data_IF_695336560843
#
_entry.id   IF_695336560843
#
_cell.length_a   1.000
_cell.length_b   1.000
_cell.length_c   1.000
_cell.angle_alpha   90.00
_cell.angle_beta   90.00
_cell.angle_gamma   90.00
#
_symmetry.space_group_name_H-M   'P 1'
#
loop_
_entity.id
_entity.type
_entity.pdbx_description
1 polymer ?
#
# COMPACT_ATOMS: atom_id res chain seq x y z
N UNK A 1 13.53 -4.82 32.75
CA UNK A 1 12.80 -6.19 31.64
C UNK A 1 13.78 -6.77 31.46
N UNK A 2 13.04 -8.49 31.04
CA UNK A 2 13.52 -9.66 30.97
C UNK A 2 14.42 -10.01 29.82
N UNK A 3 15.40 -10.61 29.80
CA UNK A 3 16.57 -10.68 28.89
C UNK A 3 15.59 -10.96 27.58
N UNK A 4 14.58 -12.13 27.36
CA UNK A 4 13.40 -11.85 26.43
C UNK A 4 13.16 -10.81 25.73
N UNK A 5 12.85 -9.90 26.69
CA UNK A 5 12.06 -8.38 26.38
C UNK A 5 13.23 -7.45 25.47
N UNK A 6 14.48 -7.54 26.25
CA UNK A 6 16.01 -6.85 25.56
C UNK A 6 15.97 -7.33 24.39
N UNK A 7 16.04 -8.83 24.08
CA UNK A 7 16.56 -9.52 22.54
C UNK A 7 15.29 -9.32 21.64
N UNK A 8 13.77 -9.27 22.16
CA UNK A 8 12.66 -8.79 21.07
C UNK A 8 12.95 -7.29 21.01
N UNK A 9 13.45 -6.26 21.73
CA UNK A 9 13.37 -4.81 21.26
C UNK A 9 14.80 -4.85 20.26
N UNK A 10 15.80 -5.42 20.25
CA UNK A 10 16.72 -5.81 19.52
C UNK A 10 16.44 -6.22 18.04
N UNK A 11 15.67 -6.78 18.30
CA UNK A 11 15.42 -7.82 16.54
C UNK A 11 14.32 -6.96 15.82
N UNK A 12 13.65 -5.96 16.91
CA UNK A 12 12.86 -5.32 15.87
C UNK A 12 13.83 -4.09 15.57
N UNK A 13 14.61 -3.33 16.21
CA UNK A 13 15.24 -2.57 15.50
C UNK A 13 16.28 -2.87 14.45
N UNK A 14 16.96 -3.93 14.36
CA UNK A 14 17.31 -4.46 13.48
C UNK A 14 16.36 -4.17 11.87
N UNK A 15 15.01 -5.61 12.57
CA UNK A 15 13.89 -4.62 11.26
C UNK A 15 14.01 -3.70 10.57
N UNK A 16 14.20 -2.68 11.54
CA UNK A 16 13.84 -1.30 11.46
C UNK A 16 15.02 -0.39 10.54
N UNK A 17 16.27 -1.07 10.86
CA UNK A 17 17.95 -0.70 9.99
C UNK A 17 17.19 -1.57 8.81
N UNK A 18 16.80 -2.44 8.80
CA UNK A 18 16.94 -2.91 7.07
C UNK A 18 17.95 -4.33 7.39
N UNK A 19 18.07 -4.81 8.22
CA UNK A 19 19.05 -5.98 8.60
C UNK A 19 17.66 -7.68 9.46
N UNK A 20 17.24 -7.89 7.76
CA UNK A 20 16.49 -8.99 8.43
C UNK A 20 17.48 -9.91 9.30
N UNK A 21 18.61 -10.29 8.45
CA UNK A 21 19.71 -11.67 8.57
C UNK A 21 19.61 -11.64 10.43
N UNK A 22 20.21 -10.79 10.90
CA UNK A 22 20.86 -10.61 12.14
C UNK A 22 19.32 -10.43 13.22
N UNK A 23 17.85 -10.18 12.83
CA UNK A 23 16.89 -10.10 13.21
C UNK A 23 16.28 -11.82 13.41
N UNK A 24 16.77 -12.08 12.73
CA UNK A 24 16.57 -14.03 12.29
C UNK A 24 16.99 -14.77 12.92
N UNK A 25 18.57 -13.58 13.12
CA UNK A 25 19.17 -14.94 14.31
C UNK A 25 18.89 -14.76 15.88
N UNK A 26 18.53 -13.70 16.18
CA UNK A 26 18.20 -13.33 17.35
C UNK A 26 16.67 -13.56 17.33
N UNK A 27 15.90 -13.97 16.70
CA UNK A 27 14.64 -14.75 16.55
C UNK A 27 14.81 -16.08 16.77
N UNK A 28 15.40 -17.07 16.21
CA UNK A 28 16.13 -18.16 16.51
C UNK A 28 16.71 -18.23 18.24
N UNK A 29 17.57 -17.26 18.52
CA UNK A 29 17.95 -17.51 19.98
C UNK A 29 16.87 -17.26 20.39
N UNK A 30 15.88 -16.67 20.62
CA UNK A 30 14.22 -16.16 21.42
C UNK A 30 13.43 -17.81 21.38
N UNK A 31 13.54 -18.48 20.28
CA UNK A 31 12.86 -19.85 20.30
C UNK A 31 13.56 -20.64 21.47
N UNK A 32 15.08 -20.92 21.00
CA UNK A 32 15.75 -21.75 21.63
C UNK A 32 15.80 -21.42 23.55
N UNK A 33 14.92 -20.24 24.02
CA UNK A 33 14.96 -20.06 25.15
C UNK A 33 13.02 -19.95 25.54
N UNK A 34 11.98 -20.93 24.27
CA UNK A 34 10.52 -21.03 24.36
C UNK A 34 9.83 -19.76 24.40
N UNK A 35 9.90 -19.05 23.36
CA UNK A 35 9.39 -17.21 23.88
C UNK A 35 8.32 -17.19 22.47
N UNK A 36 7.12 -17.69 22.52
CA UNK A 36 6.30 -17.40 21.86
C UNK A 36 6.97 -16.40 20.55
N UNK A 37 7.16 -15.18 20.80
CA UNK A 37 7.66 -14.09 20.07
C UNK A 37 8.76 -14.06 18.68
N UNK A 38 9.18 -15.13 19.50
CA UNK A 38 10.46 -15.55 18.27
C UNK A 38 9.77 -15.85 16.90
N UNK A 39 8.48 -16.11 16.83
CA UNK A 39 7.90 -16.59 15.61
C UNK A 39 7.87 -15.20 15.05
N UNK A 40 7.04 -14.67 15.62
CA UNK A 40 6.68 -13.17 14.83
C UNK A 40 8.14 -12.43 14.38
N UNK A 41 8.92 -12.62 15.04
CA UNK A 41 10.72 -11.98 14.80
C UNK A 41 11.27 -12.48 13.41
N UNK A 42 11.26 -14.46 13.63
CA UNK A 42 11.63 -14.92 12.43
C UNK A 42 10.52 -14.67 11.31
N UNK A 43 9.09 -14.47 11.48
CA UNK A 43 8.39 -14.64 10.32
C UNK A 43 8.57 -13.03 9.35
N UNK A 44 8.80 -11.83 10.15
CA UNK A 44 8.96 -10.88 10.16
C UNK A 44 10.15 -10.76 9.05
N UNK A 45 10.91 -11.51 9.67
CA UNK A 45 12.34 -11.38 9.29
C UNK A 45 12.64 -12.31 7.54
N UNK A 46 11.88 -12.85 7.58
CA UNK A 46 11.72 -13.75 6.44
C UNK A 46 11.28 -13.20 5.11
N UNK A 47 9.83 -12.26 5.69
CA UNK A 47 9.22 -11.15 4.50
C UNK A 47 10.06 -10.26 4.23
N UNK A 48 10.75 -9.64 4.89
CA UNK A 48 11.57 -8.28 4.37
C UNK A 48 13.07 -9.29 3.60
N UNK A 49 13.03 -10.31 3.93
CA UNK A 49 14.07 -11.34 2.44
C UNK A 49 13.24 -11.59 1.71
N UNK A 50 12.28 -11.23 1.48
CA UNK A 50 10.85 -11.49 -0.03
C UNK A 50 10.59 -12.86 0.43
N UNK A 51 10.97 -13.76 1.44
CA UNK A 51 10.27 -15.05 1.82
C UNK A 51 9.25 -15.66 2.17
N UNK A 52 8.72 -14.63 1.90
CA UNK A 52 6.92 -14.87 2.57
C UNK A 52 6.46 -16.43 2.66
N UNK A 53 6.80 -17.72 1.72
CA UNK A 53 6.58 -18.77 2.47
C UNK A 53 7.56 -19.50 3.52
N UNK A 54 8.74 -19.14 3.71
CA UNK A 54 9.39 -19.20 5.16
C UNK A 54 8.27 -18.38 5.94
N UNK A 55 8.28 -17.16 5.75
CA UNK A 55 7.56 -16.53 6.85
C UNK A 55 6.01 -17.19 7.53
N UNK A 56 5.37 -17.94 6.21
CA UNK A 56 4.25 -18.90 6.36
C UNK A 56 4.66 -20.20 7.57
N UNK A 57 5.42 -20.78 6.99
CA UNK A 57 5.96 -22.04 8.17
C UNK A 57 6.32 -21.98 8.99
N UNK A 58 7.29 -20.38 9.45
CA UNK A 58 7.36 -20.27 10.62
C UNK A 58 6.09 -20.08 11.51
N UNK A 59 5.31 -19.22 10.79
CA UNK A 59 4.02 -19.00 11.81
C UNK A 59 3.22 -19.91 12.41
N UNK A 60 3.32 -21.15 10.86
CA UNK A 60 2.50 -22.26 10.89
C UNK A 60 3.03 -23.83 12.23
N UNK A 61 4.53 -23.21 12.62
CA UNK A 61 5.48 -24.11 13.80
C UNK A 61 4.24 -23.02 14.85
N UNK A 62 4.76 -21.51 15.15
CA UNK A 62 4.20 -20.72 16.10
C UNK A 62 2.74 -20.94 16.77
N UNK A 63 1.92 -21.29 15.63
CA UNK A 63 0.91 -21.38 16.38
C UNK A 63 0.52 -22.83 16.61
N UNK A 64 0.65 -23.72 16.07
CA UNK A 64 1.13 -25.14 16.61
C UNK A 64 1.80 -25.05 18.40
N UNK A 65 2.97 -24.34 18.56
CA UNK A 65 3.40 -24.41 19.83
C UNK A 65 2.97 -23.21 20.43
N UNK A 66 1.86 -22.11 20.34
CA UNK A 66 1.46 -21.42 20.88
C UNK A 66 -0.02 -21.10 20.57
N UNK A 67 -1.19 -21.57 20.55
CA UNK A 67 -2.43 -21.60 19.59
C UNK A 67 -3.15 -20.32 20.22
N UNK A 68 -3.45 -19.96 21.67
CA UNK A 68 -3.92 -18.78 22.45
C UNK A 68 -3.15 -17.28 22.13
N UNK A 69 -2.00 -17.35 21.37
CA UNK A 69 -1.55 -16.11 21.12
C UNK A 69 -2.07 -15.62 19.83
N UNK A 70 -3.10 -14.77 19.72
CA UNK A 70 -3.68 -14.53 18.53
C UNK A 70 -2.98 -13.49 17.28
N UNK A 71 -2.15 -12.93 17.77
CA UNK A 71 -0.90 -12.00 17.06
C UNK A 71 -0.48 -13.15 15.62
N UNK A 72 0.52 -14.54 16.03
CA UNK A 72 0.72 -15.29 14.87
C UNK A 72 -0.42 -15.69 14.77
N UNK A 73 -1.72 -15.57 14.49
CA UNK A 73 -2.28 -15.80 13.94
C UNK A 73 -3.26 -14.88 12.97
N UNK A 74 -2.61 -13.68 13.48
CA UNK A 74 -3.21 -12.59 12.64
C UNK A 74 -1.86 -12.90 11.75
N UNK A 75 -1.18 -12.55 12.09
CA UNK A 75 0.14 -12.72 10.81
C UNK A 75 0.49 -13.57 10.30
N UNK A 76 -0.18 -14.71 10.32
CA UNK A 76 -0.27 -16.02 9.45
C UNK A 76 -1.24 -15.76 8.51
N UNK A 77 -2.57 -15.53 9.05
CA UNK A 77 -4.03 -14.44 8.19
C UNK A 77 -2.86 -13.70 6.77
N UNK A 78 -1.99 -12.42 7.05
CA UNK A 78 -1.63 -11.60 6.68
C UNK A 78 -0.94 -11.96 5.27
N UNK A 79 0.24 -13.01 5.73
CA UNK A 79 0.93 -13.39 4.38
C UNK A 79 0.69 -14.19 4.05
N UNK A 80 -0.46 -15.03 4.26
CA UNK A 80 -1.46 -16.21 3.42
C UNK A 80 -2.22 -15.75 2.29
N UNK A 81 -3.00 -14.19 2.88
CA UNK A 81 -3.54 -13.45 2.16
C UNK A 81 -2.53 -12.78 1.15
N UNK A 82 -1.35 -12.38 1.56
CA UNK A 82 -0.37 -11.67 0.02
C UNK A 82 -0.10 -12.72 -0.72
N UNK A 83 0.16 -14.17 -0.50
CA UNK A 83 0.20 -15.39 -1.22
C UNK A 83 -1.47 -15.54 -2.22
N UNK A 84 -1.91 -15.04 -2.12
CA UNK A 84 -3.78 -14.87 -2.40
C UNK A 84 -4.27 -16.66 -2.06
N UNK A 85 -3.57 -16.89 -0.74
CA UNK A 85 -4.31 -17.96 -0.24
C UNK A 85 -5.60 -17.43 0.66
N UNK A 86 -6.87 -17.18 0.07
CA UNK A 86 -7.48 -16.38 1.10
C UNK A 86 -8.24 -17.47 1.68
N UNK A 87 -9.06 -18.78 1.49
CA UNK A 87 -9.60 -19.32 2.10
C UNK A 87 -8.67 -19.84 3.51
N UNK A 88 -7.45 -20.38 3.63
CA UNK A 88 -6.58 -20.22 4.39
C UNK A 88 -6.09 -19.25 5.35
N UNK A 89 -6.13 -17.53 4.97
CA UNK A 89 -5.92 -16.63 5.57
C UNK A 89 -7.28 -16.41 6.85
N UNK A 90 -8.40 -16.63 5.83
CA UNK A 90 -9.38 -16.56 6.55
C UNK A 90 -9.60 -17.32 7.91
N UNK A 91 -9.45 -19.05 7.69
CA UNK A 91 -9.50 -19.39 8.99
C UNK A 91 -8.21 -18.60 9.51
N UNK A 92 -7.31 -18.58 9.80
CA UNK A 92 -6.39 -18.11 10.64
C UNK A 92 -7.02 -16.64 11.09
N UNK A 93 -7.62 -15.64 10.46
CA UNK A 93 -8.28 -14.64 10.88
C UNK A 93 -9.29 -15.37 12.13
N UNK A 94 -10.31 -16.09 11.72
CA UNK A 94 -11.41 -16.45 12.73
C UNK A 94 -10.86 -17.05 13.83
N UNK A 95 -9.38 -17.81 14.09
CA UNK A 95 -8.35 -17.88 15.22
C UNK A 95 -8.48 -17.13 15.59
N UNK A 96 -7.45 -16.08 15.45
CA UNK A 96 -7.16 -15.11 15.80
C UNK A 96 -8.10 -14.18 16.36
N UNK A 97 -9.18 -14.13 16.12
CA UNK A 97 -10.70 -13.59 17.08
C UNK A 97 -11.06 -14.22 17.64
N UNK A 98 -10.81 -15.90 17.77
CA UNK A 98 -11.42 -16.41 19.00
C UNK A 98 -10.05 -16.57 20.23
N UNK A 99 -9.20 -15.63 19.83
CA UNK A 99 -8.32 -15.73 20.78
C UNK A 99 -7.77 -14.48 21.37
N UNK A 100 -8.27 -13.27 20.25
CA UNK A 100 -7.73 -11.84 20.66
C UNK A 100 -8.38 -11.24 21.97
N UNK A 101 -7.77 -10.21 22.67
CA UNK A 101 -8.43 -9.14 23.51
C UNK A 101 -9.65 -8.11 22.95
N UNK A 102 -10.40 -8.13 23.14
CA UNK A 102 -11.63 -6.82 22.91
C UNK A 102 -10.96 -5.76 21.90
N UNK A 103 -10.00 -5.27 22.45
CA UNK A 103 -9.34 -4.04 21.58
C UNK A 103 -8.70 -4.09 20.60
N UNK A 104 -8.35 -5.35 20.45
CA UNK A 104 -7.66 -5.78 19.32
C UNK A 104 -8.70 -6.38 18.27
N UNK A 105 -9.91 -6.78 18.47
CA UNK A 105 -10.47 -7.61 17.48
C UNK A 105 -10.58 -6.32 16.38
N UNK A 106 -11.05 -5.39 16.87
CA UNK A 106 -11.16 -3.95 15.52
C UNK A 106 -10.14 -4.60 14.39
N UNK A 107 -8.53 -4.67 14.02
CA UNK A 107 -7.70 -5.17 13.20
C UNK A 107 -7.87 -6.20 12.48
N UNK A 108 -8.12 -7.24 13.74
CA UNK A 108 -8.42 -8.77 13.18
C UNK A 108 -9.91 -8.73 12.07
N UNK A 109 -10.72 -7.95 12.63
CA UNK A 109 -12.04 -7.75 11.50
C UNK A 109 -11.80 -7.40 10.94
N UNK A 110 -10.94 -6.10 10.66
CA UNK A 110 -10.62 -5.25 9.62
C UNK A 110 -9.64 -6.29 8.30
N UNK A 111 -8.50 -6.85 8.70
CA UNK A 111 -7.91 -7.72 7.43
C UNK A 111 -8.59 -8.99 7.25
N UNK A 112 -9.53 -9.47 8.38
CA UNK A 112 -10.19 -10.62 7.92
C UNK A 112 -11.90 -10.10 6.88
N UNK A 113 -12.36 -8.75 7.26
CA UNK A 113 -12.95 -8.00 6.21
C UNK A 113 -12.54 -7.82 4.63
N UNK A 114 -11.06 -7.69 4.38
CA UNK A 114 -10.39 -7.51 3.23
C UNK A 114 -10.06 -8.70 2.86
N UNK A 115 -9.52 -9.89 3.38
CA UNK A 115 -9.61 -10.91 2.90
C UNK A 115 -10.23 -11.66 2.47
N UNK A 116 -11.84 -11.19 2.95
CA UNK A 116 -13.14 -11.69 2.32
C UNK A 116 -13.82 -11.36 0.89
N UNK A 117 -12.86 -9.60 1.07
CA UNK A 117 -13.43 -9.19 -0.04
C UNK A 117 -12.66 -9.23 -1.32
N UNK A 118 -10.73 -9.89 -1.17
CA UNK A 118 -10.71 -10.02 -2.00
C UNK A 118 -10.89 -11.81 -2.61
N UNK A 119 -11.78 -12.27 -1.66
CA UNK A 119 -12.36 -13.19 -2.37
C UNK A 119 -13.37 -13.33 -2.86
N UNK A 120 -13.87 -12.75 -2.77
CA UNK A 120 -15.04 -11.87 -3.43
C UNK A 120 -16.61 -12.31 -2.86
N UNK A 121 -16.62 -12.38 -1.29
CA UNK A 121 -17.29 -12.54 -0.61
C UNK A 121 -17.80 -11.52 0.32
N UNK A 122 -18.54 -10.71 -0.49
CA UNK A 122 -18.55 -9.35 -0.18
C UNK A 122 -19.50 -9.15 0.69
N UNK A 123 -21.12 -10.22 0.89
CA UNK A 123 -21.77 -9.92 1.84
C UNK A 123 -20.73 -10.07 3.59
N UNK A 124 -20.17 -11.19 3.31
CA UNK A 124 -19.43 -11.55 4.74
C UNK A 124 -18.16 -10.58 5.77
N UNK A 125 -17.73 -9.54 3.89
CA UNK A 125 -16.65 -8.59 4.37
C UNK A 125 -17.17 -7.43 4.61
N UNK A 126 -18.15 -7.02 4.60
CA UNK A 126 -19.53 -6.25 4.98
C UNK A 126 -19.60 -6.47 6.65
N UNK A 127 -20.30 -7.73 6.92
CA UNK A 127 -20.78 -7.39 7.86
C UNK A 127 -19.46 -7.80 9.30
N UNK A 128 -18.44 -7.87 8.44
CA UNK A 128 -16.90 -8.09 9.38
C UNK A 128 -16.41 -6.75 9.62
N UNK A 129 -16.50 -5.89 8.77
CA UNK A 129 -15.80 -4.58 8.64
C UNK A 129 -17.07 -3.21 9.42
N UNK A 130 -18.24 -4.04 9.35
CA UNK A 130 -19.39 -3.64 9.97
C UNK A 130 -19.02 -3.30 11.54
N UNK A 131 -18.76 -4.85 12.13
CA UNK A 131 -17.83 -4.95 13.51
C UNK A 131 -17.03 -3.96 13.65
N UNK A 132 -15.72 -3.76 12.71
CA UNK A 132 -14.93 -3.20 12.69
C UNK A 132 -15.11 -1.66 13.48
N UNK A 133 -16.45 -0.68 12.33
CA UNK A 133 -16.74 0.35 12.61
C UNK A 133 -17.52 0.69 13.32
N UNK A 134 -18.12 0.01 14.43
CA UNK A 134 -18.88 -0.38 15.15
C UNK A 134 -18.42 -0.06 16.45
N UNK A 135 -16.59 -0.87 16.33
CA UNK A 135 -16.05 -0.95 17.94
C UNK A 135 -16.33 0.31 18.71
N UNK A 136 -16.01 0.22 19.96
CA UNK A 136 -16.36 1.11 20.76
C UNK A 136 -14.37 1.60 20.64
N UNK A 137 -13.71 0.48 20.17
CA UNK A 137 -12.06 0.84 20.56
C UNK A 137 -11.44 1.36 19.16
N UNK A 138 -12.40 1.44 17.99
CA UNK A 138 -11.86 2.20 16.60
C UNK A 138 -11.56 3.19 16.75
N UNK A 139 -11.59 4.28 17.66
CA UNK A 139 -10.64 5.30 17.85
C UNK A 139 -9.53 5.49 17.72
N UNK A 140 -9.09 4.49 18.83
CA UNK A 140 -7.59 3.76 19.22
C UNK A 140 -6.46 3.67 18.33
N UNK A 141 -7.38 2.92 17.29
CA UNK A 141 -6.55 2.34 15.85
C UNK A 141 -6.05 3.81 14.96
N UNK A 142 -6.41 4.94 15.16
CA UNK A 142 -5.62 5.74 14.81
C UNK A 142 -6.44 6.32 13.17
N UNK A 143 -6.28 7.52 13.21
CA UNK A 143 -7.07 7.61 11.91
C UNK A 143 -6.44 7.12 10.62
N UNK A 144 -5.36 7.12 10.14
CA UNK A 144 -5.00 5.93 8.77
C UNK A 144 -5.70 4.88 8.91
N UNK A 145 -5.95 4.15 10.25
CA UNK A 145 -6.86 3.29 10.14
C UNK A 145 -8.21 2.86 9.68
N UNK A 146 -8.79 4.26 10.10
CA UNK A 146 -10.12 4.75 9.92
C UNK A 146 -10.08 4.75 8.73
N UNK A 147 -9.72 5.44 8.11
CA UNK A 147 -9.50 5.97 6.79
C UNK A 147 -9.03 4.88 5.81
N UNK A 148 -8.19 3.61 6.50
CA UNK A 148 -8.42 2.52 5.23
C UNK A 148 -9.26 1.29 5.59
N UNK A 149 -10.33 1.47 6.76
CA UNK A 149 -11.51 1.01 6.85
C UNK A 149 -12.40 1.46 6.06
N UNK A 150 -12.58 2.86 5.79
CA UNK A 150 -13.49 3.78 5.28
C UNK A 150 -13.27 3.48 3.74
N UNK A 151 -11.72 3.40 2.96
CA UNK A 151 -11.62 2.49 1.69
C UNK A 151 -12.23 1.64 1.33
N UNK A 152 -12.49 0.54 1.93
CA UNK A 152 -12.47 -0.69 1.87
C UNK A 152 -14.28 -1.10 2.23
N UNK A 153 -14.56 0.19 2.85
CA UNK A 153 -16.14 -0.14 2.88
C UNK A 153 -16.53 0.95 1.93
N UNK A 154 -16.35 1.73 0.83
CA UNK A 154 -16.68 2.65 -0.38
C UNK A 154 -16.17 1.47 -1.69
N UNK A 155 -14.78 0.79 -0.99
CA UNK A 155 -14.75 -0.35 -2.23
C UNK A 155 -16.15 -1.10 -2.30
N UNK A 156 -16.58 -2.01 -0.98
CA UNK A 156 -17.83 -3.10 -0.80
C UNK A 156 -18.58 -2.53 -1.52
N UNK A 157 -19.49 -0.85 -1.52
CA UNK A 157 -20.44 -0.46 -2.33
C UNK A 157 -20.04 -0.48 -3.31
N UNK A 158 -18.83 0.15 -4.19
CA UNK A 158 -18.35 0.09 -5.44
C UNK A 158 -18.77 -1.80 -6.14
N UNK A 159 -18.39 -2.57 -5.41
CA UNK A 159 -18.18 -3.30 -6.32
C UNK A 159 -19.45 -4.44 -5.62
N UNK A 160 -20.32 -3.73 -5.07
CA UNK A 160 -21.93 -3.92 -5.03
C UNK A 160 -22.95 -3.40 -6.20
N UNK A 161 -22.25 -2.28 -6.59
CA UNK A 161 -23.13 -1.62 -7.44
C UNK A 161 -23.23 -0.26 -7.27
N UNK A 162 -23.25 0.44 -5.92
CA UNK A 162 -24.10 0.81 -4.77
C UNK A 162 -22.84 2.34 -5.08
N UNK A 163 -22.67 3.27 -6.02
CA UNK A 163 -22.18 4.47 -6.23
C UNK A 163 -22.32 5.22 -5.10
N UNK A 164 -23.94 5.80 -5.09
CA UNK A 164 -24.15 6.46 -4.12
C UNK A 164 -23.87 5.99 -2.50
N UNK A 165 -24.12 4.59 -2.07
CA UNK A 165 -23.67 4.81 -0.54
C UNK A 165 -22.52 4.74 -0.11
N UNK A 166 -21.28 4.52 -1.35
CA UNK A 166 -20.08 5.14 -1.55
C UNK A 166 -19.74 6.64 -1.42
N UNK A 167 -20.37 7.61 -2.12
CA UNK A 167 -20.23 8.42 -2.16
C UNK A 167 -20.41 8.90 -0.83
N UNK A 168 -21.67 8.90 -0.27
CA UNK A 168 -21.99 9.05 1.20
C UNK A 168 -21.48 9.04 2.35
N UNK A 169 -20.54 7.52 2.40
CA UNK A 169 -19.49 7.53 3.05
C UNK A 169 -18.77 8.36 3.11
N UNK A 170 -17.36 8.99 2.33
CA UNK A 170 -16.54 9.99 2.16
C UNK A 170 -17.55 11.42 2.65
N UNK A 171 -18.83 11.80 2.18
CA UNK A 171 -19.35 13.54 2.44
C UNK A 171 -19.35 12.84 4.03
N UNK A 172 -19.80 11.54 4.85
CA UNK A 172 -19.91 11.90 6.17
C UNK A 172 -18.52 11.99 7.19
N UNK A 173 -17.65 11.04 6.37
CA UNK A 173 -16.29 11.16 6.59
C UNK A 173 -15.43 12.58 6.58
N UNK A 174 -15.38 13.51 5.90
CA UNK A 174 -15.07 14.65 5.27
C UNK A 174 -15.73 15.70 6.19
N UNK A 175 -17.14 15.15 7.08
CA UNK A 175 -17.64 16.12 7.87
C UNK A 175 -17.14 16.28 9.53
N UNK A 176 -16.63 15.23 9.64
CA UNK A 176 -15.57 14.88 10.98
C UNK A 176 -14.67 15.87 11.14
N UNK A 177 -15.10 16.71 12.05
CA UNK A 177 -13.62 17.56 12.78
C UNK A 177 -12.55 16.73 13.11
N UNK A 178 -11.21 16.34 12.73
CA UNK A 178 -10.56 15.50 13.27
C UNK A 178 -8.97 16.64 13.85
N UNK A 179 -8.63 16.32 15.03
CA UNK A 179 -7.75 17.15 15.52
C UNK A 179 -6.42 16.42 14.99
N UNK A 180 -6.44 15.73 14.47
CA UNK A 180 -5.32 14.65 13.97
C UNK A 180 -5.24 14.85 12.42
N UNK A 181 -3.68 14.83 11.77
CA UNK A 181 -3.67 14.97 10.42
C UNK A 181 -3.72 13.24 9.97
N UNK A 182 -4.85 13.07 9.22
CA UNK A 182 -4.58 11.79 8.41
C UNK A 182 -2.95 11.42 7.54
N UNK A 183 -3.02 10.23 7.39
CA UNK A 183 -2.13 10.07 6.24
C UNK A 183 -2.47 10.02 4.60
N UNK A 184 -1.63 10.70 4.21
CA UNK A 184 -1.64 11.24 2.40
C UNK A 184 -2.11 9.91 1.94
N UNK A 185 -1.59 8.51 2.46
CA UNK A 185 -1.84 7.20 1.84
C UNK A 185 -2.87 6.73 1.52
N UNK A 186 -3.81 6.62 3.50
CA UNK A 186 -5.07 6.47 3.42
C UNK A 186 -5.97 6.92 2.94
N UNK A 187 -5.53 8.49 2.57
CA UNK A 187 -6.87 9.40 2.04
C UNK A 187 -6.26 8.95 0.55
N UNK A 188 -5.61 8.64 0.04
CA UNK A 188 -4.99 8.80 -1.39
C UNK A 188 -5.83 7.13 -1.68
N UNK A 189 -6.36 6.28 -0.64
CA UNK A 189 -6.53 4.79 -1.23
C UNK A 189 -8.51 5.39 -0.80
N UNK A 190 -9.25 6.05 0.10
CA UNK A 190 -10.06 6.69 0.19
C UNK A 190 -10.54 7.93 -1.38
N UNK A 191 -9.75 8.51 -1.29
CA UNK A 191 -9.80 9.37 -2.90
C UNK A 191 -10.37 8.31 -4.36
N UNK A 192 -9.13 7.22 -4.06
CA UNK A 192 -9.48 6.38 -4.89
C UNK A 192 -10.76 5.56 -5.29
N UNK A 193 -11.53 5.16 -4.22
CA UNK A 193 -12.74 4.44 -4.04
C UNK A 193 -13.46 5.89 -4.60
N UNK A 194 -13.64 6.84 -4.06
CA UNK A 194 -14.26 7.81 -4.19
C UNK A 194 -14.29 7.97 -6.17
N UNK A 195 -13.36 8.41 -6.52
CA UNK A 195 -13.25 8.55 -8.08
C UNK A 195 -13.77 6.89 -8.75
N UNK A 196 -13.83 6.42 -8.75
CA UNK A 196 -14.55 4.84 -9.01
C UNK A 196 -16.14 5.21 -8.49
N UNK A 197 -16.68 5.06 -7.57
CA UNK A 197 -17.93 5.60 -7.47
C UNK A 197 -18.90 6.93 -8.60
N UNK A 198 -18.08 7.86 -8.14
CA UNK A 198 -18.08 8.53 -9.28
C UNK A 198 -18.19 8.56 -10.68
N UNK A 199 -16.92 7.68 -11.59
CA UNK A 199 -16.90 6.48 -12.48
C UNK A 199 -18.44 6.00 -12.78
N UNK A 200 -18.67 5.29 -11.67
CA UNK A 200 -19.92 4.55 -12.10
C UNK A 200 -20.89 4.74 -11.59
N UNK A 201 -21.27 6.18 -11.51
CA UNK A 201 -22.63 7.23 -11.48
C UNK A 201 -22.32 8.04 -12.56
N UNK A 202 -21.80 7.93 -13.38
CA UNK A 202 -21.41 8.23 -14.77
C UNK A 202 -21.14 9.89 -14.63
N UNK A 203 -20.67 10.14 -13.49
CA UNK A 203 -19.88 11.65 -13.39
C UNK A 203 -18.39 11.51 -13.64
N UNK A 204 -18.64 11.36 -14.94
CA UNK A 204 -17.07 11.45 -15.29
C UNK A 204 -16.12 12.31 -14.74
N UNK A 205 -16.27 13.60 -15.09
CA UNK A 205 -15.89 15.15 -14.54
C UNK A 205 -15.58 15.10 -13.04
N UNK A 206 -16.38 14.53 -12.24
CA UNK A 206 -15.60 13.93 -10.77
C UNK A 206 -14.71 13.35 -10.67
N UNK A 207 -15.39 12.22 -11.32
CA UNK A 207 -13.86 11.01 -11.51
C UNK A 207 -12.55 10.77 -11.95
N UNK A 208 -12.51 11.86 -12.53
CA UNK A 208 -11.26 12.07 -13.10
C UNK A 208 -10.45 13.11 -12.16
N UNK A 209 -11.17 14.08 -11.66
CA UNK A 209 -11.02 15.25 -11.01
C UNK A 209 -10.08 14.70 -9.28
N UNK A 210 -11.05 13.67 -8.79
CA UNK A 210 -10.82 12.71 -7.81
C UNK A 210 -9.86 12.02 -7.89
N UNK A 211 -9.78 11.88 -8.91
CA UNK A 211 -8.42 10.52 -9.91
C UNK A 211 -6.71 10.92 -9.55
N UNK A 212 -7.18 12.65 -9.84
CA UNK A 212 -5.91 13.03 -9.81
C UNK A 212 -5.56 13.52 -8.53
N UNK A 213 -6.36 14.09 -7.61
CA UNK A 213 -6.48 14.48 -6.41
C UNK A 213 -5.74 13.29 -5.68
N UNK A 214 -6.16 12.01 -5.82
CA UNK A 214 -5.76 10.93 -5.17
C UNK A 214 -4.03 10.47 -5.32
N UNK A 215 -3.92 10.34 -6.62
CA UNK A 215 -2.56 10.00 -7.48
C UNK A 215 -1.35 11.72 -6.55
N UNK A 216 -2.07 12.69 -6.47
CA UNK A 216 -1.58 13.77 -5.81
C UNK A 216 -0.92 13.83 -4.45
N UNK A 217 -1.86 13.19 -3.85
CA UNK A 217 -1.92 12.90 -2.23
C UNK A 217 -0.72 11.53 -1.78
N UNK A 218 -0.88 10.79 -2.74
CA UNK A 218 0.27 9.35 -2.55
C UNK A 218 0.64 8.80 -4.08
N UNK A 219 1.18 8.94 -4.75
CA UNK A 219 1.49 8.68 -6.53
C UNK A 219 2.05 7.10 -6.08
N UNK A 220 2.27 6.72 -4.77
CA UNK A 220 2.96 5.05 -5.04
C UNK A 220 1.55 4.33 -4.88
N UNK A 221 0.30 4.64 -4.76
CA UNK A 221 -0.73 3.82 -4.50
C UNK A 221 -1.55 3.43 -5.46
N UNK A 222 -1.52 2.31 -5.47
CA UNK A 222 -2.06 1.37 -6.67
C UNK A 222 -3.30 1.65 -7.22
N UNK A 223 -4.05 1.59 -6.18
CA UNK A 223 -5.56 1.91 -5.99
C UNK A 223 -5.63 3.72 -6.94
N UNK A 224 -4.59 4.22 -6.39
CA UNK A 224 -4.67 5.52 -7.11
C UNK A 224 -4.50 6.03 -8.39
N UNK A 225 -3.40 5.20 -9.03
CA UNK A 225 -2.85 4.58 -10.18
C UNK A 225 -4.25 4.15 -10.37
N UNK A 226 -4.83 3.24 -10.72
CA UNK A 226 -6.21 2.18 -10.62
C UNK A 226 -7.07 3.25 -11.09
N UNK A 227 -7.56 4.22 -10.04
CA UNK A 227 -8.38 4.53 -10.12
C UNK A 227 -8.27 6.00 -11.51
N UNK A 228 -7.30 6.59 -11.53
CA UNK A 228 -6.59 7.29 -12.42
C UNK A 228 -7.12 6.86 -13.98
N UNK A 229 -6.49 5.89 -13.96
CA UNK A 229 -6.85 5.02 -15.46
C UNK A 229 -8.23 4.54 -15.54
N UNK A 230 -8.68 4.35 -14.54
CA UNK A 230 -10.25 3.95 -14.81
C UNK A 230 -10.86 4.99 -15.35
N UNK A 231 -10.72 6.26 -14.10
CA UNK A 231 -11.33 7.80 -14.84
C UNK A 231 -11.00 8.12 -16.17
N UNK A 232 -9.94 7.93 -17.21
CA UNK A 232 -9.54 7.98 -18.43
C UNK A 232 -10.55 7.36 -18.96
N UNK A 233 -10.20 6.51 -18.96
CA UNK A 233 -11.34 5.38 -19.58
C UNK A 233 -10.39 5.33 -21.39
N UNK A 234 -9.21 5.62 -21.54
CA UNK A 234 -8.85 5.48 -22.38
C UNK A 234 -7.99 4.41 -22.76
N UNK A 235 -8.50 4.10 -23.83
CA UNK A 235 -7.36 2.04 -24.21
C UNK A 235 -6.82 2.28 -25.49
N UNK A 236 -6.10 1.84 -25.98
CA UNK A 236 -5.42 1.58 -27.18
C UNK A 236 -4.67 0.16 -27.62
N UNK A 237 -4.84 -0.24 -28.77
CA UNK A 237 -4.21 -1.66 -28.82
C UNK A 237 -2.83 -1.56 -29.74
N UNK A 238 -2.26 0.49 -29.95
CA UNK A 238 -1.29 0.01 -30.57
C UNK A 238 -0.24 1.06 -29.23
N UNK A 239 -0.80 1.38 -27.69
CA UNK A 239 0.05 1.58 -27.02
C UNK A 239 0.82 0.38 -26.85
N UNK A 240 2.34 0.91 -26.03
CA UNK A 240 3.05 0.30 -25.41
C UNK A 240 3.56 0.12 -23.84
N UNK A 241 3.98 -0.81 -23.19
CA UNK A 241 4.18 -0.73 -21.94
C UNK A 241 5.73 -0.71 -21.93
N UNK A 242 6.05 0.56 -21.22
CA UNK A 242 7.62 1.61 -21.22
C UNK A 242 7.99 1.04 -19.67
N UNK A 243 9.16 0.78 -19.16
CA UNK A 243 10.01 1.00 -18.24
C UNK A 243 10.72 2.30 -18.58
N UNK A 244 10.35 3.54 -17.95
CA UNK A 244 10.93 5.06 -18.21
C UNK A 244 12.01 5.27 -16.74
N UNK A 245 12.97 5.73 -17.18
CA UNK A 245 13.79 6.15 -16.11
C UNK A 245 13.69 7.77 -16.64
N UNK A 246 13.25 8.35 -15.18
CA UNK A 246 12.36 10.15 -15.68
C UNK A 246 13.28 11.00 -14.52
N UNK A 247 13.96 12.08 -15.07
CA UNK A 247 14.97 13.06 -14.61
C UNK A 247 13.86 14.24 -14.37
N UNK A 248 14.13 15.03 -13.08
CA UNK A 248 13.64 16.04 -13.45
C UNK A 248 14.48 17.24 -11.81
N UNK A 249 13.64 18.25 -11.71
CA UNK A 249 14.17 19.12 -10.56
C UNK A 249 13.45 19.75 -9.71
N UNK A 250 13.76 19.32 -8.77
CA UNK A 250 12.83 19.69 -7.05
C UNK A 250 13.17 20.69 -7.10
N UNK A 251 11.94 21.44 -6.26
CA UNK A 251 11.50 22.58 -6.27
C UNK A 251 11.57 23.19 -4.93
N UNK A 252 12.08 22.59 -3.86
CA UNK A 252 12.57 23.19 -2.54
C UNK A 252 14.28 22.60 -2.12
N UNK A 253 15.20 23.00 -1.70
CA UNK A 253 16.32 22.78 -0.68
C UNK A 253 16.03 21.27 -0.39
N UNK A 254 17.01 20.24 -0.02
CA UNK A 254 17.13 19.09 0.92
C UNK A 254 17.24 19.89 2.21
N UNK A 255 16.63 19.19 3.36
CA UNK A 255 16.33 19.65 4.76
C UNK A 255 17.80 20.16 5.51
N UNK A 256 18.72 19.55 5.20
CA UNK A 256 20.42 20.14 5.75
C UNK A 256 21.10 20.47 4.43
N UNK A 257 20.71 21.06 3.88
CA UNK A 257 21.12 22.36 2.40
C UNK A 257 21.18 23.46 2.54
N UNK A 258 21.69 24.45 2.41
CA UNK A 258 21.70 26.07 2.24
C UNK A 258 20.29 26.35 1.28
N UNK A 259 19.65 26.95 2.34
CA UNK A 259 18.37 27.40 1.24
C UNK A 259 18.23 28.14 0.37
N UNK A 260 19.33 28.88 0.04
CA UNK A 260 20.14 29.50 -1.20
C UNK A 260 20.79 29.05 -2.52
N UNK A 261 21.10 27.50 -1.68
CA UNK A 261 21.82 26.84 -2.81
C UNK A 261 20.98 26.33 -4.24
N UNK A 262 21.56 25.80 -5.33
CA UNK A 262 20.92 25.36 -6.23
C UNK A 262 19.49 24.57 -5.82
N UNK A 263 18.33 24.44 -6.52
CA UNK A 263 17.64 23.37 -6.20
C UNK A 263 17.79 22.13 -6.85
N UNK A 264 17.92 20.71 -5.59
CA UNK A 264 18.38 19.61 -6.09
C UNK A 264 17.57 18.55 -7.49
N UNK A 265 18.38 18.05 -8.10
CA UNK A 265 18.15 17.34 -9.42
C UNK A 265 17.23 15.80 -8.65
N UNK A 266 16.68 15.12 -9.72
CA UNK A 266 16.00 13.95 -8.81
C UNK A 266 15.97 12.86 -9.79
N UNK A 267 16.42 11.49 -9.95
CA UNK A 267 15.80 10.64 -10.81
C UNK A 267 14.92 9.62 -10.18
N UNK A 268 14.11 8.88 -10.63
CA UNK A 268 12.97 8.17 -10.71
C UNK A 268 11.95 7.40 -11.57
N UNK A 269 11.56 6.06 -11.74
CA UNK A 269 11.02 5.15 -12.62
C UNK A 269 9.93 5.09 -12.60
N UNK A 270 9.23 4.67 -13.87
CA UNK A 270 7.83 4.65 -14.34
C UNK A 270 7.55 3.93 -15.24
N UNK A 271 6.43 2.48 -14.66
CA UNK A 271 5.74 1.72 -15.65
C UNK A 271 4.53 2.48 -16.19
N UNK A 272 4.66 2.36 -17.82
CA UNK A 272 3.70 3.52 -18.41
C UNK A 272 3.21 2.46 -19.34
N UNK A 273 1.55 2.69 -19.93
CA UNK A 273 1.86 2.35 -20.81
C UNK A 273 1.14 3.49 -22.04
N UNK A 274 1.81 3.85 -23.04
CA UNK A 274 1.29 4.91 -24.00
C UNK A 274 1.66 4.66 -25.30
N UNK A 275 1.36 5.74 -26.41
CA UNK A 275 2.11 5.53 -27.62
C UNK A 275 3.22 5.93 -28.25
N UNK A 276 3.47 6.70 -27.58
CA UNK A 276 4.75 7.13 -27.24
C UNK A 276 5.75 7.75 -26.12
N UNK A 277 6.43 8.18 -26.08
CA UNK A 277 7.51 8.82 -24.76
C UNK A 277 6.48 10.27 -24.56
N UNK A 278 6.16 11.06 -25.76
CA UNK A 278 5.72 12.24 -25.51
C UNK A 278 4.49 12.05 -24.49
N UNK A 279 4.00 11.65 -24.88
CA UNK A 279 2.51 10.36 -24.23
C UNK A 279 3.02 10.18 -22.57
N UNK A 280 3.47 9.37 -22.99
CA UNK A 280 3.98 8.92 -21.71
C UNK A 280 4.60 9.96 -20.44
N UNK A 281 5.48 10.91 -21.31
CA UNK A 281 5.92 12.06 -19.87
C UNK A 281 4.90 12.67 -19.80
N UNK A 282 3.60 13.15 -20.50
CA UNK A 282 2.18 13.98 -20.18
C UNK A 282 1.46 13.20 -19.08
N UNK A 283 1.68 11.85 -19.47
CA UNK A 283 0.97 10.96 -18.33
C UNK A 283 1.60 10.55 -16.59
N UNK A 284 3.00 11.15 -16.65
CA UNK A 284 3.78 10.62 -15.25
C UNK A 284 3.56 12.19 -14.97
N UNK A 285 3.60 13.50 -15.64
CA UNK A 285 3.65 14.61 -15.28
C UNK A 285 2.02 14.96 -14.32
N UNK A 286 1.28 14.30 -14.83
CA UNK A 286 -0.12 14.42 -14.13
C UNK A 286 0.39 13.89 -12.59
N UNK A 287 1.01 12.87 -12.39
CA UNK A 287 1.24 11.84 -10.82
C UNK A 287 2.36 12.82 -10.64
N UNK A 288 3.16 13.65 -11.23
CA UNK A 288 4.32 14.13 -10.44
C UNK A 288 3.47 15.89 -9.72
N UNK A 289 4.05 16.58 -8.87
CA UNK A 289 3.92 18.36 -8.29
C UNK A 289 3.44 19.09 -9.21
N UNK A 290 3.04 20.03 -9.54
CA UNK A 290 2.95 20.98 -10.52
C UNK A 290 3.98 21.82 -10.95
N UNK A 291 5.16 21.83 -9.41
CA UNK A 291 6.25 22.52 -9.29
C UNK A 291 7.03 21.66 -10.32
N UNK A 292 7.26 20.50 -10.56
CA UNK A 292 8.42 19.68 -11.20
C UNK A 292 8.22 19.42 -12.61
N UNK A 293 6.64 19.48 -12.95
CA UNK A 293 6.34 18.86 -14.12
C UNK A 293 6.87 19.79 -15.49
N UNK A 294 7.58 20.88 -15.46
CA UNK A 294 8.07 21.23 -16.47
C UNK A 294 9.30 21.20 -16.35
N UNK A 295 10.10 20.32 -15.82
CA UNK A 295 11.46 20.41 -15.82
C UNK A 295 12.00 18.66 -15.84
N UNK A 296 10.78 17.73 -16.10
CA UNK A 296 10.95 16.40 -16.49
C UNK A 296 11.00 15.86 -17.25
N UNK A 297 12.37 14.97 -17.41
CA UNK A 297 12.18 14.26 -19.30
C UNK A 297 13.08 13.00 -18.87
N UNK A 298 12.55 12.46 -20.05
CA UNK A 298 12.89 10.97 -20.33
C UNK A 298 14.56 10.81 -20.22
N UNK A 299 14.90 10.23 -19.95
CA UNK A 299 16.71 9.75 -19.38
C UNK A 299 17.10 8.64 -20.02
N UNK A 300 15.82 7.50 -20.22
CA UNK A 300 15.78 6.44 -20.62
C UNK A 300 14.46 5.95 -20.50
N UNK A 301 14.89 4.82 -22.01
CA UNK A 301 13.30 3.92 -22.25
C UNK A 301 13.60 2.55 -22.33
N UNK A 302 13.00 1.74 -21.82
CA UNK A 302 12.97 0.14 -22.22
C UNK A 302 11.42 -0.15 -22.00
N UNK A 303 11.29 -0.54 -23.35
CA UNK A 303 10.10 -1.68 -24.04
C UNK A 303 9.84 -2.93 -22.75
N UNK A 304 8.44 -2.99 -22.13
CA UNK A 304 8.51 -4.21 -21.48
C UNK A 304 7.32 -4.54 -22.70
N UNK A 305 8.73 -6.45 -22.57
CA UNK A 305 7.40 -7.25 -23.50
C UNK A 305 6.41 -7.83 -22.74
N UNK A 306 5.10 -7.30 -23.42
CA UNK A 306 4.34 -8.28 -22.97
C UNK A 306 3.68 -9.33 -23.83
N UNK A 307 4.23 -10.29 -23.53
CA UNK A 307 3.86 -11.91 -24.34
C UNK A 307 2.55 -12.00 -23.92
N UNK A 308 1.34 -11.69 -23.05
CA UNK A 308 0.46 -11.76 -22.74
C UNK A 308 -0.68 -10.31 -23.30
N UNK A 309 -0.17 -9.22 -23.90
CA UNK A 309 -0.88 -8.01 -24.40
C UNK A 309 -2.02 -8.67 -25.54
N UNK A 310 -3.14 -9.63 -25.02
CA UNK A 310 -4.10 -9.73 -26.03
C UNK A 310 -5.23 -8.85 -25.70
N UNK A 311 -5.72 -8.34 -24.87
CA UNK A 311 -6.30 -7.21 -24.38
C UNK A 311 -6.09 -5.45 -24.61
N UNK A 312 -6.46 -5.10 -25.18
CA UNK A 312 -6.41 -3.65 -24.98
C UNK A 312 -6.26 -2.84 -23.52
N UNK A 313 -5.22 -2.22 -23.50
CA UNK A 313 -4.59 -1.76 -22.14
C UNK A 313 -5.12 -0.60 -21.89
N UNK A 314 -5.58 -0.43 -20.50
CA UNK A 314 -5.61 1.51 -20.47
C UNK A 314 -4.76 1.72 -20.20
N UNK A 315 -4.30 3.25 -21.19
CA UNK A 315 -3.21 3.93 -20.89
C UNK A 315 -3.17 4.95 -19.96
N UNK A 316 -1.85 5.19 -19.15
CA UNK A 316 -1.56 5.84 -17.91
C UNK A 316 -0.15 4.88 -17.51
N UNK A 317 0.15 5.32 -16.11
CA UNK A 317 0.80 4.75 -15.37
C UNK A 317 0.41 3.77 -14.33
N UNK A 318 1.71 2.68 -14.56
CA UNK A 318 0.89 1.55 -14.09
C UNK A 318 2.01 1.62 -12.59
N UNK A 319 3.17 1.92 -12.84
CA UNK A 319 3.88 1.84 -11.02
C UNK A 319 5.07 3.03 -11.27
N UNK A 320 5.27 3.72 -9.98
CA UNK A 320 6.07 4.82 -10.05
C UNK A 320 7.41 4.49 -9.14
N UNK A 321 8.78 4.30 -9.31
CA UNK A 321 9.82 4.57 -8.14
C UNK A 321 9.65 5.49 -7.14
N UNK A 322 10.83 4.88 -6.43
CA UNK A 322 11.06 5.94 -5.24
C UNK A 322 11.90 7.20 -5.89
N UNK A 323 11.91 8.54 -5.19
CA UNK A 323 12.71 9.68 -5.98
C UNK A 323 14.68 9.38 -5.25
N UNK A 324 15.19 9.51 -6.02
CA UNK A 324 16.74 9.52 -5.90
C UNK A 324 17.03 10.95 -5.90
N UNK A 325 17.54 12.11 -5.26
CA UNK A 325 17.93 13.09 -4.74
C UNK A 325 19.04 13.03 -4.96
N UNK A 326 19.84 14.31 -6.15
CA UNK A 326 21.21 14.97 -5.87
C UNK A 326 21.37 16.04 -6.56
N UNK A 327 22.77 16.58 -6.22
CA UNK A 327 22.90 17.78 -6.47
C UNK A 327 23.13 18.02 -7.85
N UNK A 328 23.16 19.28 -8.30
CA UNK A 328 23.96 19.68 -9.15
C UNK A 328 25.08 19.50 -9.57
N UNK A 329 25.65 18.66 -10.52
CA UNK A 329 27.45 18.45 -10.56
C UNK A 329 27.71 17.76 -9.69
N UNK A 330 27.38 16.81 -8.96
CA UNK A 330 27.48 15.21 -8.58
C UNK A 330 27.26 14.29 -9.56
N UNK A 331 28.60 13.29 -9.94
CA UNK A 331 27.86 12.50 -10.68
C UNK A 331 27.18 11.39 -10.07
N UNK A 332 26.31 10.69 -10.32
CA UNK A 332 25.05 9.65 -9.48
C UNK A 332 25.79 8.02 -9.40
N UNK A 333 26.70 7.85 -8.08
CA UNK A 333 27.22 7.13 -8.46
C UNK A 333 26.66 5.77 -8.32
N UNK A 334 25.29 6.02 -8.29
CA UNK A 334 24.45 4.54 -7.77
C UNK A 334 23.76 4.60 -8.97
N UNK A 335 23.48 4.49 -10.00
CA UNK A 335 23.30 3.86 -11.56
C UNK A 335 24.65 2.52 -12.15
N UNK A 336 25.65 2.42 -11.58
CA UNK A 336 26.82 1.66 -11.71
C UNK A 336 26.69 0.52 -11.18
N UNK A 337 25.42 0.02 -10.28
CA UNK A 337 26.02 -1.39 -9.53
C UNK A 337 24.15 -2.36 -10.27
#
# INVERSE_FOLDING_TARGET
MSEKDELMAEAFAHLEAGDPETALEIGKRLESLQYSGAYEVQAMAYADMDDTEQAVAVLEAGVAHAPGVWLLWQLLGNYRSDLGRFDAAIEAYEAAGNCAPDEDLVIVDFNHANALARQGDLALAQARLDRTLESPHLAQAGRAFIENAIALRMHLFVAQGEPKAAIATYEALAKQEHDEEGSNVSMADVLAELSLAYKQSGDNAKALATALDAVQSYKWSDAALWALRAARDEQSETARAMHLIVEGQWYEPLEDEDPDGPAPEFVTTYDVVAEDEAEALRLIAECEPPQVRESLRIAETHLIDNEDASATAYKGVYATGDYHMYQPGEEDESLDD
#
